data_IF_458507465819
#
_entry.id   IF_458507465819
#
_cell.length_a   1.000
_cell.length_b   1.000
_cell.length_c   1.000
_cell.angle_alpha   90.00
_cell.angle_beta   90.00
_cell.angle_gamma   90.00
#
_symmetry.space_group_name_H-M   'P 1'
#
loop_
_entity.id
_entity.type
_entity.pdbx_description
1 polymer ?
#
# COMPACT_ATOMS: atom_id res chain seq x y z
N UNK A 1 -4.66 -16.92 21.59
CA UNK A 1 -5.43 -16.02 20.90
C UNK A 1 -5.00 -15.55 19.43
N UNK A 2 -3.80 -15.48 19.48
CA UNK A 2 -2.75 -14.83 18.16
C UNK A 2 -3.08 -15.43 16.65
N UNK A 3 -4.14 -16.22 16.59
CA UNK A 3 -4.51 -17.08 15.21
C UNK A 3 -5.75 -17.16 14.43
N UNK A 4 -6.74 -16.81 15.62
CA UNK A 4 -7.96 -16.68 15.30
C UNK A 4 -8.96 -15.38 14.15
N UNK A 5 -7.70 -14.91 14.27
CA UNK A 5 -8.42 -13.32 13.43
C UNK A 5 -7.59 -13.96 12.07
N UNK A 6 -6.34 -14.37 11.74
CA UNK A 6 -6.02 -14.84 10.97
C UNK A 6 -6.89 -15.76 10.06
N UNK A 7 -6.96 -16.69 10.97
CA UNK A 7 -7.97 -17.49 10.39
C UNK A 7 -9.59 -17.17 9.89
N UNK A 8 -10.15 -16.26 10.56
CA UNK A 8 -11.24 -16.00 10.06
C UNK A 8 -10.76 -14.83 8.51
N UNK A 9 -9.80 -14.13 8.51
CA UNK A 9 -9.53 -13.18 7.01
C UNK A 9 -9.24 -14.82 5.90
N UNK A 10 -8.42 -15.80 6.56
CA UNK A 10 -8.59 -16.79 5.15
C UNK A 10 -9.51 -17.66 4.86
N UNK A 11 -10.37 -17.27 5.46
CA UNK A 11 -11.90 -18.08 5.35
C UNK A 11 -12.87 -17.03 4.73
N UNK A 12 -12.61 -15.34 5.08
CA UNK A 12 -13.37 -14.76 4.14
C UNK A 12 -12.41 -13.15 4.55
N UNK A 13 -11.86 -13.12 3.07
CA UNK A 13 -10.44 -11.86 3.56
C UNK A 13 -11.44 -11.03 3.46
N UNK A 14 -12.72 -10.54 3.16
CA UNK A 14 -13.39 -9.22 2.84
C UNK A 14 -14.07 -9.25 4.59
N UNK A 15 -14.16 -9.86 5.72
CA UNK A 15 -14.77 -9.61 6.91
C UNK A 15 -14.44 -8.33 7.55
N UNK A 16 -15.33 -7.95 7.42
CA UNK A 16 -15.03 -6.09 8.42
C UNK A 16 -14.52 -6.49 9.49
N UNK A 17 -15.39 -7.44 10.16
CA UNK A 17 -15.02 -7.40 11.63
C UNK A 17 -13.79 -8.00 12.34
N UNK A 18 -13.47 -9.08 11.58
CA UNK A 18 -12.39 -10.30 11.31
C UNK A 18 -11.23 -8.96 11.71
N UNK A 19 -10.97 -7.84 10.07
CA UNK A 19 -9.58 -6.61 9.77
C UNK A 19 -9.99 -5.51 11.39
N UNK A 20 -10.74 -5.29 11.64
CA UNK A 20 -11.51 -4.22 12.75
C UNK A 20 -10.37 -4.82 14.30
N UNK A 21 -11.13 -6.05 13.92
CA UNK A 21 -10.77 -6.94 15.61
C UNK A 21 -9.45 -7.43 15.27
N UNK A 22 -8.60 -7.34 14.39
CA UNK A 22 -7.23 -7.26 14.07
C UNK A 22 -6.20 -6.37 14.05
N UNK A 23 -7.09 -5.11 14.14
CA UNK A 23 -5.97 -4.02 14.39
C UNK A 23 -6.93 -3.39 15.82
N UNK A 24 -7.49 -3.77 16.14
CA UNK A 24 -8.09 -3.79 17.90
C UNK A 24 -6.87 -4.32 18.66
N UNK A 25 -6.90 -5.49 18.41
CA UNK A 25 -5.82 -6.54 19.29
C UNK A 25 -4.19 -6.19 18.54
N UNK A 26 -4.04 -5.54 17.54
CA UNK A 26 -3.08 -5.07 17.40
C UNK A 26 -2.55 -3.63 18.44
N UNK A 27 -3.49 -2.62 18.41
CA UNK A 27 -3.62 -1.50 19.01
C UNK A 27 -3.30 -2.02 20.74
N UNK A 28 -3.48 -3.55 21.32
CA UNK A 28 -3.64 -3.58 22.46
C UNK A 28 -1.88 -4.28 23.02
N UNK A 29 -1.24 -4.81 22.23
CA UNK A 29 0.06 -5.53 21.96
C UNK A 29 1.12 -3.87 23.00
N UNK A 30 2.07 -4.54 23.90
CA UNK A 30 3.03 -3.60 24.10
C UNK A 30 3.85 -3.53 23.44
N UNK A 31 3.97 -4.39 22.93
CA UNK A 31 5.47 -4.04 21.55
C UNK A 31 5.39 -4.99 20.19
N UNK A 32 4.32 -4.15 19.51
CA UNK A 32 4.08 -4.93 18.20
C UNK A 32 5.08 -5.16 17.19
N UNK A 33 4.97 -5.87 16.65
CA UNK A 33 5.84 -6.08 15.69
C UNK A 33 5.53 -5.65 14.00
N UNK A 34 5.39 -4.64 14.05
CA UNK A 34 5.08 -3.66 12.68
C UNK A 34 5.47 -4.35 11.36
N UNK A 35 6.67 -4.44 11.35
CA UNK A 35 7.25 -4.82 10.41
C UNK A 35 6.81 -6.40 10.01
N UNK A 36 6.32 -7.50 11.03
CA UNK A 36 5.85 -8.89 10.79
C UNK A 36 4.27 -8.20 10.12
N UNK A 37 3.55 -7.34 10.72
CA UNK A 37 2.33 -7.07 10.38
C UNK A 37 2.64 -6.48 9.05
N UNK A 38 3.27 -5.35 8.49
CA UNK A 38 3.55 -5.01 7.25
C UNK A 38 3.82 -6.31 6.39
N UNK A 39 4.81 -7.02 6.46
CA UNK A 39 4.79 -8.28 5.51
C UNK A 39 3.77 -9.28 5.63
N UNK A 40 2.61 -9.30 6.59
CA UNK A 40 1.41 -9.80 6.49
C UNK A 40 0.81 -9.37 5.35
N UNK A 41 0.69 -8.06 5.84
CA UNK A 41 -0.49 -6.89 4.56
C UNK A 41 0.30 -7.44 3.01
N UNK A 42 1.37 -7.47 3.23
CA UNK A 42 1.85 -7.51 1.41
C UNK A 42 1.53 -8.93 0.91
N UNK A 43 1.99 -9.98 2.27
CA UNK A 43 0.93 -11.36 1.79
C UNK A 43 -0.44 -11.56 1.03
N UNK A 44 -1.26 -10.72 1.86
CA UNK A 44 -2.32 -10.60 1.36
C UNK A 44 -2.93 -9.78 0.31
N UNK A 45 -2.12 -8.75 0.10
CA UNK A 45 -2.22 -8.01 -1.14
C UNK A 45 -1.48 -8.73 -2.18
N UNK A 46 -0.93 -9.40 -2.22
CA UNK A 46 -0.32 -10.44 -3.25
C UNK A 46 -1.39 -11.37 -3.73
N UNK A 47 -2.27 -12.17 -2.59
CA UNK A 47 -3.49 -12.59 -3.22
C UNK A 47 -4.57 -11.66 -3.33
N UNK A 48 -4.97 -10.71 -2.90
CA UNK A 48 -6.05 -10.45 -3.57
C UNK A 48 -5.66 -8.39 -3.52
N UNK A 49 -5.28 -7.63 -4.41
CA UNK A 49 -4.40 -6.33 -4.96
C UNK A 49 -5.83 -5.36 -4.66
N UNK A 50 -6.85 -5.94 -4.69
CA UNK A 50 -8.20 -5.03 -4.60
C UNK A 50 -8.96 -5.03 -3.10
N UNK A 51 -8.19 -5.92 -2.26
CA UNK A 51 -8.89 -5.84 -0.75
C UNK A 51 -8.58 -4.65 -0.15
N UNK A 52 -9.61 -3.68 -0.27
CA UNK A 52 -9.54 -2.19 0.42
C UNK A 52 -9.56 -2.72 2.31
N UNK A 53 -9.93 -3.77 3.26
CA UNK A 53 -9.45 -3.92 4.00
C UNK A 53 -8.18 -3.94 4.34
N UNK A 54 -7.55 -4.71 3.49
CA UNK A 54 -6.12 -4.56 3.73
C UNK A 54 -5.14 -3.74 4.00
N UNK A 55 -6.06 -2.96 2.36
CA UNK A 55 -4.96 -1.47 2.19
C UNK A 55 -5.42 -0.25 3.38
N UNK A 56 -6.20 -0.70 4.04
CA UNK A 56 -6.88 0.37 5.26
C UNK A 56 -6.04 -0.25 6.20
N UNK A 57 -5.93 -1.65 6.74
CA UNK A 57 -4.98 -2.39 7.75
C UNK A 57 -3.61 -2.01 7.81
N UNK A 58 -3.26 -1.97 6.43
CA UNK A 58 -1.84 -1.26 6.15
C UNK A 58 -1.36 0.17 6.20
N UNK A 59 -2.49 0.78 5.81
CA UNK A 59 -2.33 2.36 6.18
C UNK A 59 -2.23 2.32 8.01
N UNK A 60 -3.16 2.09 8.45
CA UNK A 60 -3.39 2.07 10.02
C UNK A 60 -1.84 1.74 10.48
N UNK A 61 -1.52 0.44 10.41
CA UNK A 61 -0.21 0.23 10.73
C UNK A 61 1.22 0.59 10.38
N UNK A 62 0.86 1.29 8.83
CA UNK A 62 2.33 2.15 8.82
C UNK A 62 2.04 3.35 9.64
N UNK A 63 1.27 4.02 9.60
CA UNK A 63 1.16 5.29 10.51
C UNK A 63 1.60 5.01 11.83
N UNK A 64 1.17 3.99 12.98
CA UNK A 64 1.63 2.85 13.81
C UNK A 64 3.20 3.32 13.92
N UNK A 65 3.77 2.99 12.92
CA UNK A 65 5.05 2.42 12.61
C UNK A 65 6.11 3.96 12.47
N UNK A 66 5.14 4.96 12.22
CA UNK A 66 5.69 5.72 11.74
C UNK A 66 6.90 5.81 10.30
N UNK A 67 5.86 5.25 9.85
CA UNK A 67 6.75 4.63 7.94
C UNK A 67 6.48 6.35 7.77
N UNK A 68 7.68 6.30 6.53
CA UNK A 68 7.78 7.69 5.70
C UNK A 68 6.65 7.40 4.39
N UNK A 69 6.60 8.56 4.28
CA UNK A 69 5.74 8.70 3.05
C UNK A 69 6.57 7.98 1.39
N UNK A 70 7.83 7.71 1.68
CA UNK A 70 8.28 7.75 0.98
C UNK A 70 8.62 6.23 0.56
N UNK A 71 8.58 5.83 2.16
CA UNK A 71 8.54 4.17 2.27
C UNK A 71 7.13 3.47 1.66
N UNK A 72 6.39 4.08 1.67
CA UNK A 72 5.17 3.38 1.11
C UNK A 72 4.68 3.81 -0.36
N UNK A 73 5.33 4.92 -0.67
CA UNK A 73 5.88 4.93 -2.47
C UNK A 73 6.63 4.07 -2.78
N UNK A 74 7.32 3.60 -2.45
CA UNK A 74 7.87 2.20 -2.75
C UNK A 74 7.32 1.26 -2.70
N UNK A 75 6.17 0.76 -1.68
CA UNK A 75 5.55 0.14 -1.43
C UNK A 75 4.78 0.04 -2.62
N UNK A 76 3.85 0.71 -2.66
CA UNK A 76 2.99 0.89 -3.92
C UNK A 76 3.71 1.18 -5.13
N UNK A 77 4.92 1.21 -5.53
CA UNK A 77 5.67 0.94 -6.95
C UNK A 77 6.04 -0.07 -7.04
N UNK A 78 6.57 -1.07 -6.03
CA UNK A 78 6.16 -2.35 -5.93
C UNK A 78 5.04 -2.99 -6.22
N UNK A 79 4.08 -2.52 -6.19
CA UNK A 79 2.84 -3.46 -6.41
C UNK A 79 2.08 -2.65 -8.01
N UNK A 80 2.59 -1.97 -8.38
CA UNK A 80 2.19 -1.71 -9.66
C UNK A 80 3.12 -2.21 -10.61
N UNK A 81 4.35 -2.33 -10.62
CA UNK A 81 5.47 -2.71 -11.15
C UNK A 81 5.07 -4.65 -11.39
N UNK A 82 4.39 -5.47 -10.24
CA UNK A 82 4.18 -6.40 -10.74
C UNK A 82 2.83 -6.65 -11.35
N UNK A 83 1.88 -5.58 -10.60
CA UNK A 83 0.69 -5.69 -11.78
C UNK A 83 0.36 -3.84 -12.05
N UNK A 84 -0.13 -3.34 -13.31
CA UNK A 84 0.27 -2.35 -13.37
C UNK A 84 -1.33 -1.87 -13.22
N UNK A 85 -2.27 -2.74 -13.83
CA UNK A 85 -3.64 -2.62 -13.49
C UNK A 85 -4.40 -2.32 -12.48
N UNK A 86 -3.64 -2.78 -11.20
CA UNK A 86 -3.96 -2.55 -10.15
C UNK A 86 -3.89 -1.06 -9.01
N UNK A 87 -5.50 -0.74 -9.67
CA UNK A 87 -5.91 0.52 -9.19
C UNK A 87 -6.08 1.15 -8.03
N UNK A 88 -5.45 -0.23 -6.56
CA UNK A 88 -5.98 0.68 -5.75
C UNK A 88 -4.40 0.54 -4.67
N UNK A 89 -3.52 0.43 -5.64
CA UNK A 89 -1.83 0.55 -5.56
C UNK A 89 -1.58 2.28 -6.31
N UNK A 90 -2.23 2.53 -7.47
CA UNK A 90 -2.69 4.07 -8.02
C UNK A 90 -3.13 4.96 -7.03
N UNK A 91 -4.49 4.12 -6.50
CA UNK A 91 -4.94 5.12 -5.49
C UNK A 91 -4.10 5.43 -4.70
N UNK A 92 -3.58 4.49 -3.71
CA UNK A 92 -2.38 4.78 -2.59
C UNK A 92 -1.05 5.50 -2.93
N UNK A 93 -1.02 5.61 -3.88
CA UNK A 93 0.23 6.27 -4.69
C UNK A 93 -0.51 7.41 -4.56
N UNK A 94 -1.11 8.20 -5.35
CA UNK A 94 -2.24 9.45 -5.53
C UNK A 94 -1.84 10.17 -4.18
N UNK A 95 -2.76 9.10 -3.03
CA UNK A 95 -2.46 9.66 -1.52
C UNK A 95 -1.28 10.38 -0.81
N UNK A 96 -0.24 9.54 -1.23
CA UNK A 96 1.04 9.71 -0.78
C UNK A 96 1.88 11.21 -1.18
N UNK A 97 1.68 11.19 -3.44
CA UNK A 97 2.06 12.36 -3.66
C UNK A 97 2.04 13.60 -3.30
N UNK A 98 0.88 14.46 -2.63
CA UNK A 98 0.49 15.93 -2.12
C UNK A 98 1.49 15.77 -0.43
N UNK A 99 1.78 14.48 0.24
CA UNK A 99 2.35 14.73 1.33
C UNK A 99 4.05 15.00 1.16
N UNK A 100 4.37 14.29 -0.06
CA UNK A 100 6.27 14.23 -0.53
C UNK A 100 6.28 15.71 -1.64
N UNK A 101 4.99 16.13 -2.06
CA UNK A 101 5.67 16.95 -3.44
C UNK A 101 4.15 18.27 -2.80
N UNK A 102 3.83 18.56 -1.93
CA UNK A 102 3.47 19.91 -2.11
C UNK A 102 3.21 20.81 -2.67
N UNK A 103 1.47 20.79 -3.28
CA UNK A 103 1.97 22.10 -4.12
C UNK A 103 1.29 23.30 -3.18
N UNK A 104 2.32 24.00 -2.81
CA UNK A 104 2.25 25.22 -1.66
C UNK A 104 1.00 26.20 -2.68
N UNK A 105 1.39 26.48 -3.94
CA UNK A 105 0.44 27.57 -4.96
C UNK A 105 -0.90 27.42 -5.66
N UNK A 106 -1.02 25.48 -5.31
CA UNK A 106 -2.41 25.26 -5.64
C UNK A 106 -2.46 25.49 -6.90
N UNK A 107 -1.35 25.54 -7.49
CA UNK A 107 -1.51 25.59 -9.54
C UNK A 107 -1.38 24.64 -10.48
N UNK A 108 -1.68 23.38 -9.55
CA UNK A 108 -1.65 22.66 -10.31
C UNK A 108 -0.95 22.23 -11.59
N UNK A 109 0.33 22.63 -11.48
CA UNK A 109 1.03 22.01 -12.47
C UNK A 109 1.58 21.39 -12.55
N UNK A 110 1.82 20.36 -13.72
CA UNK A 110 2.66 19.16 -13.99
C UNK A 110 3.93 19.75 -15.01
N UNK A 111 4.79 19.60 -13.90
CA UNK A 111 6.04 20.06 -14.23
C UNK A 111 6.61 19.01 -16.08
N UNK A 112 6.89 19.28 -16.46
CA UNK A 112 7.21 18.51 -17.86
C UNK A 112 8.27 17.31 -17.31
N UNK A 113 9.30 18.02 -17.12
CA UNK A 113 10.32 16.93 -16.29
C UNK A 113 10.09 16.01 -15.59
N UNK A 114 9.15 16.42 -14.71
CA UNK A 114 8.85 15.29 -13.82
C UNK A 114 7.94 14.29 -14.36
N UNK A 115 6.96 14.78 -15.12
CA UNK A 115 6.13 14.46 -15.96
C UNK A 115 6.88 12.64 -17.15
N UNK A 116 7.78 13.52 -17.59
CA UNK A 116 9.15 12.41 -18.53
C UNK A 116 10.02 11.79 -17.72
N UNK A 117 9.82 12.15 -16.71
CA UNK A 117 10.92 11.24 -15.46
C UNK A 117 9.97 9.96 -15.23
N UNK A 118 8.61 10.39 -14.36
CA UNK A 118 7.61 9.30 -14.52
C UNK A 118 7.19 8.67 -15.66
N UNK A 119 6.92 8.99 -16.59
CA UNK A 119 6.58 8.44 -18.06
C UNK A 119 8.01 7.40 -18.44
N UNK A 120 9.00 7.90 -18.60
CA UNK A 120 10.73 6.80 -18.39
C UNK A 120 10.60 5.62 -17.34
N UNK A 121 10.30 5.92 -15.84
CA UNK A 121 10.12 5.38 -15.19
C UNK A 121 9.30 3.80 -15.67
N UNK A 122 8.02 4.36 -15.88
CA UNK A 122 6.92 3.32 -16.01
C UNK A 122 7.09 2.96 -17.88
N UNK A 123 7.29 3.65 -18.71
CA UNK A 123 7.84 3.08 -19.60
C UNK A 123 8.98 2.19 -20.41
N UNK A 124 10.04 2.27 -19.71
CA UNK A 124 11.11 1.46 -19.57
C UNK A 124 10.83 0.28 -18.80
N UNK A 125 9.99 0.40 -17.65
CA UNK A 125 9.80 -1.03 -17.08
C UNK A 125 8.55 -2.05 -17.74
N UNK A 126 7.32 -1.50 -18.81
CA UNK A 126 6.81 -2.09 -19.68
C UNK A 126 8.06 -2.74 -20.75
N UNK A 127 8.45 -1.94 -21.36
CA UNK A 127 9.24 -1.99 -22.77
C UNK A 127 10.32 -3.19 -22.48
N UNK A 128 10.96 -3.49 -21.20
CA UNK A 128 11.87 -4.70 -20.60
C UNK A 128 11.03 -5.59 -20.47
N UNK A 129 9.59 -5.61 -20.21
CA UNK A 129 9.14 -6.56 -19.39
C UNK A 129 9.26 -7.59 -18.38
N UNK A 130 9.80 -6.49 -17.45
CA UNK A 130 9.81 -6.49 -16.32
C UNK A 130 8.45 -6.36 -15.47
N UNK A 131 7.11 -5.77 -16.10
CA UNK A 131 5.74 -6.12 -15.78
C UNK A 131 4.52 -6.71 -16.72
N UNK A 132 4.38 -7.75 -16.01
CA UNK A 132 3.48 -8.31 -16.15
C UNK A 132 1.92 -8.03 -16.52
N UNK A 133 1.38 -8.27 -17.97
CA UNK A 133 0.42 -8.35 -18.53
C UNK A 133 -0.68 -8.55 -17.53
#
# INVERSE_FOLDING_TARGET
LGYFHIFCIKANSKSYCAWFYRLWCFKQLSNPDIAEELAACEKFLKLDGRNFHCWDYRREIARFGSHSAEEELKFSDRLINANFSNYSSWHYRSSLLPSLFPDTENQLTVDKPTLYNEYRVWFFSLSLGLIPF
#
